data_IF_373786641005
#
_entry.id   IF_373786641005
#
_cell.length_a   1.000
_cell.length_b   1.000
_cell.length_c   1.000
_cell.angle_alpha   90.00
_cell.angle_beta   90.00
_cell.angle_gamma   90.00
#
_symmetry.space_group_name_H-M   'P 1'
#
loop_
_entity.id
_entity.type
_entity.pdbx_description
1 polymer ?
#
# COMPACT_ATOMS: atom_id res chain seq x y z
N UNK A 1 48.43 -25.13 -48.50
CA UNK A 1 47.42 -25.23 -47.43
C UNK A 1 46.72 -24.25 -48.41
N UNK A 2 45.98 -25.32 -48.50
CA UNK A 2 44.34 -24.77 -49.39
C UNK A 2 43.15 -24.62 -48.46
N UNK A 3 43.08 -23.16 -49.15
CA UNK A 3 41.89 -22.60 -48.98
C UNK A 3 40.88 -22.43 -49.14
N UNK A 4 39.71 -23.61 -48.72
CA UNK A 4 38.26 -23.90 -48.66
C UNK A 4 37.80 -23.17 -48.64
N UNK A 5 36.77 -22.79 -49.67
CA UNK A 5 35.66 -21.76 -49.23
C UNK A 5 34.56 -22.32 -48.56
N UNK A 6 34.37 -21.27 -47.64
CA UNK A 6 33.50 -21.42 -46.55
C UNK A 6 31.46 -21.85 -47.71
N UNK A 7 31.38 -22.83 -47.94
CA UNK A 7 30.08 -22.81 -48.69
C UNK A 7 28.84 -22.68 -47.64
N UNK A 8 28.34 -21.07 -47.81
CA UNK A 8 27.25 -20.48 -47.34
C UNK A 8 25.91 -20.68 -47.45
N UNK A 9 25.62 -22.17 -47.32
CA UNK A 9 24.36 -22.44 -47.69
C UNK A 9 23.39 -21.58 -47.07
N UNK A 10 22.16 -21.39 -48.25
CA UNK A 10 21.38 -19.69 -48.02
C UNK A 10 20.18 -20.51 -46.72
N UNK A 11 20.09 -20.23 -45.77
CA UNK A 11 18.88 -20.90 -45.18
C UNK A 11 17.41 -20.34 -45.47
N UNK A 12 17.06 -21.36 -45.92
CA UNK A 12 15.78 -21.08 -46.81
C UNK A 12 14.79 -20.19 -45.48
N UNK A 13 14.29 -19.25 -46.38
CA UNK A 13 13.62 -18.54 -45.30
C UNK A 13 12.22 -19.14 -44.86
N UNK A 14 12.90 -19.00 -43.08
CA UNK A 14 12.20 -19.32 -42.08
C UNK A 14 10.52 -18.94 -42.51
N UNK A 15 9.60 -19.01 -42.40
CA UNK A 15 7.73 -18.25 -42.85
C UNK A 15 8.10 -17.49 -41.38
N UNK A 16 7.44 -16.60 -40.94
CA UNK A 16 7.18 -15.60 -40.30
C UNK A 16 5.94 -16.58 -39.16
N UNK A 17 6.25 -16.63 -38.26
CA UNK A 17 5.43 -17.16 -37.25
C UNK A 17 3.96 -17.00 -37.77
N UNK A 18 2.71 -17.48 -37.74
CA UNK A 18 1.75 -17.13 -38.00
C UNK A 18 0.82 -15.90 -36.74
N UNK A 19 0.68 -15.01 -37.16
CA UNK A 19 0.31 -14.07 -36.47
C UNK A 19 -1.04 -14.41 -35.58
N UNK A 20 -0.81 -14.84 -34.21
CA UNK A 20 -1.91 -15.10 -33.92
C UNK A 20 -3.29 -13.85 -34.06
N UNK A 21 -4.44 -14.63 -35.05
CA UNK A 21 -5.28 -13.82 -35.39
C UNK A 21 -5.85 -13.65 -34.02
N UNK A 22 -5.62 -12.42 -33.48
CA UNK A 22 -6.45 -11.35 -32.08
C UNK A 22 -8.10 -11.59 -33.18
N UNK A 23 -9.19 -12.28 -32.62
CA UNK A 23 -10.55 -11.90 -33.28
C UNK A 23 -10.62 -10.73 -32.38
N UNK A 24 -11.65 -9.58 -32.83
CA UNK A 24 -11.53 -8.43 -31.93
C UNK A 24 -13.14 -8.55 -31.90
N UNK A 25 -13.35 -9.60 -30.81
CA UNK A 25 -14.77 -9.41 -30.29
C UNK A 25 -14.23 -8.92 -29.03
N UNK A 26 -14.60 -7.65 -29.14
CA UNK A 26 -15.22 -6.08 -28.13
C UNK A 26 -16.64 -5.92 -28.91
N UNK A 27 -17.39 -6.57 -28.98
CA UNK A 27 -18.71 -5.34 -28.83
C UNK A 27 -18.48 -4.25 -28.25
N UNK A 28 -19.50 -3.22 -28.90
CA UNK A 28 -19.50 -1.96 -28.42
C UNK A 28 -20.07 -2.79 -26.22
N UNK A 29 -20.88 -3.44 -26.58
CA UNK A 29 -21.37 -4.22 -25.68
C UNK A 29 -20.74 -4.19 -24.13
N UNK A 30 -19.43 -5.21 -24.71
CA UNK A 30 -18.55 -5.87 -23.63
C UNK A 30 -17.97 -4.57 -23.14
N UNK A 31 -17.58 -3.25 -23.67
CA UNK A 31 -16.72 -2.38 -23.62
C UNK A 31 -17.64 -1.36 -22.77
N UNK A 32 -18.48 -1.45 -22.92
CA UNK A 32 -19.64 -0.94 -22.18
C UNK A 32 -19.88 -1.00 -20.60
N UNK A 33 -19.98 -2.24 -20.71
CA UNK A 33 -19.93 -3.24 -19.42
C UNK A 33 -18.51 -2.67 -18.22
N UNK A 34 -17.23 -2.91 -19.49
CA UNK A 34 -15.98 -2.44 -18.66
C UNK A 34 -16.18 -1.40 -18.42
N UNK A 35 -16.38 -0.33 -19.15
CA UNK A 35 -16.38 1.17 -18.64
C UNK A 35 -17.21 1.05 -16.97
N UNK A 36 -18.88 0.48 -17.29
CA UNK A 36 -19.15 0.78 -16.12
C UNK A 36 -18.73 -0.01 -14.83
N UNK A 37 -18.50 -0.87 -14.75
CA UNK A 37 -17.60 -1.12 -13.57
C UNK A 37 -16.39 -0.11 -13.10
N UNK A 38 -15.67 0.05 -14.26
CA UNK A 38 -14.77 0.70 -13.73
C UNK A 38 -15.23 2.52 -13.20
N UNK A 39 -16.47 3.07 -13.65
CA UNK A 39 -17.21 3.96 -12.59
C UNK A 39 -17.88 3.48 -11.62
N UNK A 40 -18.12 2.87 -11.55
CA UNK A 40 -18.77 1.92 -10.19
C UNK A 40 -17.59 1.83 -8.96
N UNK A 41 -16.27 1.40 -9.58
CA UNK A 41 -15.01 1.35 -8.81
C UNK A 41 -14.34 2.50 -8.12
N UNK A 42 -14.72 3.72 -8.92
CA UNK A 42 -14.04 5.14 -8.96
C UNK A 42 -15.21 5.79 -8.61
N UNK A 43 -16.62 5.67 -8.35
CA UNK A 43 -17.73 6.22 -7.73
C UNK A 43 -18.03 5.79 -6.17
N UNK A 44 -17.51 4.65 -6.03
CA UNK A 44 -17.10 4.07 -5.03
C UNK A 44 -15.69 4.78 -4.15
N UNK A 45 -14.71 5.32 -4.68
CA UNK A 45 -13.02 5.80 -4.40
C UNK A 45 -13.35 7.14 -4.31
N UNK A 46 -14.43 8.18 -5.17
CA UNK A 46 -14.59 9.17 -5.08
C UNK A 46 -15.78 9.67 -4.00
N UNK A 47 -17.01 9.02 -3.49
CA UNK A 47 -17.83 9.04 -3.10
C UNK A 47 -17.49 8.47 -1.49
N UNK A 48 -16.33 8.75 -0.90
CA UNK A 48 -15.56 8.64 0.51
C UNK A 48 -14.94 10.04 0.78
N UNK A 49 -15.74 10.71 0.67
CA UNK A 49 -15.63 11.71 1.48
C UNK A 49 -16.06 11.10 3.26
N UNK A 50 -15.20 11.00 3.94
CA UNK A 50 -14.82 10.69 5.27
C UNK A 50 -15.74 10.27 5.83
N UNK A 51 -17.16 9.81 6.60
CA UNK A 51 -17.69 10.29 7.38
C UNK A 51 -16.95 10.23 8.51
N UNK A 52 -16.92 11.03 9.78
CA UNK A 52 -15.69 11.44 10.91
C UNK A 52 -16.37 10.47 11.41
N UNK A 53 -15.43 9.54 11.68
CA UNK A 53 -15.56 8.18 12.95
C UNK A 53 -16.74 8.58 13.90
N UNK A 54 -17.63 7.33 13.81
CA UNK A 54 -18.50 7.15 14.78
C UNK A 54 -17.65 6.79 16.17
N UNK A 55 -17.85 7.65 17.09
CA UNK A 55 -16.82 7.56 18.15
C UNK A 55 -17.68 6.53 19.34
N UNK A 56 -17.38 5.21 19.18
CA UNK A 56 -18.14 4.26 19.98
C UNK A 56 -19.10 3.08 19.34
N UNK A 57 -18.74 2.65 18.25
CA UNK A 57 -18.90 1.58 17.51
C UNK A 57 -17.90 0.24 18.20
N UNK A 58 -18.38 -0.89 17.83
CA UNK A 58 -17.95 -1.93 18.12
C UNK A 58 -16.56 -1.67 17.32
N UNK A 59 -16.31 -1.08 16.14
CA UNK A 59 -14.96 -0.82 15.77
C UNK A 59 -14.19 -0.05 16.20
N UNK A 60 -14.29 0.75 17.52
CA UNK A 60 -13.80 1.24 18.27
C UNK A 60 -13.11 0.92 19.25
N UNK A 61 -13.73 -0.31 19.39
CA UNK A 61 -12.43 -1.08 20.46
C UNK A 61 -11.28 -1.90 19.82
N UNK A 62 -12.23 -2.25 18.76
CA UNK A 62 -10.73 -2.80 17.72
C UNK A 62 -9.44 -1.37 17.52
N UNK A 63 -9.95 -0.56 16.91
CA UNK A 63 -9.39 0.42 16.54
C UNK A 63 -8.47 0.71 17.63
N UNK A 64 -8.54 0.97 19.15
CA UNK A 64 -8.09 1.05 20.34
C UNK A 64 -6.53 0.01 20.26
N UNK A 65 -7.33 -1.18 20.07
CA UNK A 65 -6.43 -2.07 19.82
C UNK A 65 -5.34 -2.32 18.96
N UNK A 66 -5.34 -1.94 18.09
CA UNK A 66 -4.71 -1.91 17.02
C UNK A 66 -3.63 -0.41 17.17
N UNK A 67 -4.39 0.51 17.48
CA UNK A 67 -3.70 1.64 18.28
C UNK A 67 -2.41 1.30 19.07
N UNK A 68 -2.85 0.50 20.60
CA UNK A 68 -1.78 0.07 20.77
C UNK A 68 -0.73 -1.07 20.47
N UNK A 69 -1.34 -2.02 19.24
CA UNK A 69 0.20 -2.27 18.87
C UNK A 69 0.86 -1.73 18.24
N UNK A 70 0.22 -0.49 17.35
CA UNK A 70 1.24 0.33 16.74
C UNK A 70 2.30 1.16 17.63
N UNK A 71 1.99 1.28 18.55
CA UNK A 71 2.83 1.95 19.93
C UNK A 71 3.84 0.74 20.24
N UNK A 72 4.22 -0.56 20.04
CA UNK A 72 5.10 -1.85 20.22
C UNK A 72 6.09 -1.37 18.93
N UNK A 73 5.75 -0.59 18.01
CA UNK A 73 6.78 -0.99 16.87
C UNK A 73 7.24 0.72 16.83
N UNK A 74 8.68 -0.27 17.02
CA UNK A 74 10.12 1.44 16.99
C UNK A 74 10.53 1.38 15.97
N UNK A 75 11.06 2.55 15.78
CA UNK A 75 11.90 3.32 14.14
C UNK A 75 13.02 3.14 15.20
N UNK A 76 13.96 1.99 14.23
CA UNK A 76 15.74 1.34 14.71
C UNK A 76 16.11 3.44 14.91
N UNK A 77 16.08 4.02 13.97
CA UNK A 77 17.00 5.36 13.84
C UNK A 77 16.50 6.34 15.38
N UNK A 78 15.08 5.89 15.82
CA UNK A 78 14.44 7.38 16.69
C UNK A 78 14.04 6.07 17.62
N UNK A 79 14.26 6.47 19.07
CA UNK A 79 13.66 5.51 20.24
C UNK A 79 12.53 5.70 21.01
N UNK A 80 11.49 6.17 19.86
CA UNK A 80 9.84 7.17 19.97
C UNK A 80 9.10 5.90 19.31
N UNK A 81 8.15 5.18 19.61
CA UNK A 81 7.40 4.50 18.75
C UNK A 81 6.69 5.16 17.65
N UNK A 82 6.46 4.34 16.60
CA UNK A 82 5.94 4.88 14.82
C UNK A 82 4.40 6.04 15.62
N UNK A 83 3.99 5.46 15.93
CA UNK A 83 2.32 5.99 16.61
C UNK A 83 3.09 7.61 17.04
N UNK A 84 3.97 7.41 18.35
CA UNK A 84 4.12 8.90 18.76
C UNK A 84 5.31 10.08 17.96
N UNK A 85 5.35 9.11 17.06
CA UNK A 85 6.43 10.04 16.07
C UNK A 85 5.56 10.32 14.74
N UNK A 86 4.37 10.54 14.85
CA UNK A 86 3.17 10.80 14.12
C UNK A 86 3.67 10.20 12.43
N UNK A 87 3.92 9.40 12.12
CA UNK A 87 3.89 8.56 11.48
C UNK A 87 2.75 7.71 10.74
N UNK A 88 1.99 7.55 11.48
CA UNK A 88 0.50 6.97 11.39
C UNK A 88 -0.34 8.26 11.34
N UNK A 89 -1.03 8.17 10.11
CA UNK A 89 -1.80 9.48 9.74
C UNK A 89 -3.37 8.79 9.88
N UNK A 90 -3.86 7.82 10.02
CA UNK A 90 -5.66 7.16 10.09
C UNK A 90 -5.40 5.62 10.54
N UNK A 91 -6.10 5.14 11.35
CA UNK A 91 -6.45 3.98 11.45
C UNK A 91 -7.79 3.73 11.46
N UNK A 92 -8.71 3.30 10.85
CA UNK A 92 -9.66 2.85 10.50
C UNK A 92 -10.10 1.27 10.60
N UNK A 93 -11.26 0.57 11.40
CA UNK A 93 -11.45 -0.39 11.78
C UNK A 93 -12.66 -0.66 11.63
N UNK A 94 -13.17 -1.41 10.70
CA UNK A 94 -14.85 -2.45 10.76
C UNK A 94 -15.18 -3.08 11.65
N UNK A 95 -16.44 -3.43 12.15
CA UNK A 95 -16.63 -3.63 12.52
C UNK A 95 -16.04 -5.82 12.61
N UNK A 96 -16.22 -5.99 11.16
CA UNK A 96 -16.00 -6.91 10.54
C UNK A 96 -14.67 -7.42 10.77
N UNK A 97 -13.80 -6.69 11.26
CA UNK A 97 -12.40 -6.89 12.18
C UNK A 97 -11.45 -6.53 10.92
N UNK A 98 -11.76 -5.63 9.67
CA UNK A 98 -11.04 -5.34 8.46
C UNK A 98 -10.47 -3.63 8.97
N UNK A 99 -9.35 -3.48 8.82
CA UNK A 99 -8.25 -2.57 9.50
C UNK A 99 -7.23 -2.04 8.34
N UNK A 100 -7.55 -0.54 8.08
CA UNK A 100 -6.70 0.12 6.88
C UNK A 100 -6.01 0.93 7.62
N UNK A 101 -4.90 0.72 7.77
CA UNK A 101 -3.87 1.94 8.23
C UNK A 101 -3.09 3.26 7.20
N UNK A 102 -3.17 4.22 7.19
CA UNK A 102 -2.79 5.35 6.64
C UNK A 102 -1.84 5.76 7.27
N UNK A 103 -0.39 5.01 6.98
CA UNK A 103 0.91 6.20 7.61
C UNK A 103 1.73 6.66 6.22
N UNK A 104 2.77 7.44 6.67
CA UNK A 104 4.14 8.05 5.87
C UNK A 104 5.42 7.54 6.36
N UNK A 105 6.26 7.77 6.13
CA UNK A 105 7.58 7.88 6.14
C UNK A 105 8.28 9.10 6.71
N UNK A 106 9.88 9.12 7.77
CA UNK A 106 10.46 10.32 7.32
C UNK A 106 11.15 10.54 6.22
N UNK A 107 11.67 10.01 5.18
CA UNK A 107 12.68 9.83 3.89
C UNK A 107 11.55 8.67 3.03
N UNK A 108 11.88 9.30 1.82
CA UNK A 108 11.08 7.52 0.91
C UNK A 108 12.81 6.93 0.11
N UNK A 109 14.05 7.50 0.94
CA UNK A 109 14.94 6.74 0.08
C UNK A 109 15.43 5.77 1.18
N UNK A 110 15.16 5.23 2.60
CA UNK A 110 15.68 4.37 3.50
C UNK A 110 15.11 3.03 3.15
N UNK A 111 15.89 2.58 3.31
CA UNK A 111 16.15 1.19 2.85
C UNK A 111 15.09 0.32 4.09
N UNK A 112 15.25 0.77 5.25
CA UNK A 112 14.13 0.64 6.71
C UNK A 112 12.90 0.53 5.99
N UNK A 113 12.69 1.93 5.03
CA UNK A 113 10.99 2.39 4.66
C UNK A 113 10.35 1.47 3.80
N UNK A 114 11.14 0.34 3.10
CA UNK A 114 10.35 -0.83 2.08
C UNK A 114 10.37 -1.36 3.30
N UNK A 115 10.69 -2.35 4.42
CA UNK A 115 9.82 -3.45 5.07
C UNK A 115 9.15 -2.70 6.42
N UNK A 116 8.93 -1.90 6.78
CA UNK A 116 8.24 -0.95 7.93
C UNK A 116 6.52 -0.98 7.26
N UNK A 117 6.22 -0.77 6.55
CA UNK A 117 4.42 -1.23 6.45
C UNK A 117 3.91 -2.48 6.11
N UNK A 118 5.04 -3.32 5.87
CA UNK A 118 5.25 -4.62 6.23
C UNK A 118 4.81 -4.96 7.65
N UNK A 119 6.01 -4.55 8.71
CA UNK A 119 5.97 -4.76 9.70
C UNK A 119 4.67 -4.37 10.27
N UNK A 120 4.19 -3.25 10.04
CA UNK A 120 2.70 -2.46 10.51
C UNK A 120 1.74 -3.51 10.44
N UNK A 121 1.65 -3.89 9.36
CA UNK A 121 0.77 -5.28 8.59
C UNK A 121 0.78 -6.32 9.28
N UNK A 122 1.90 -6.66 9.39
CA UNK A 122 1.78 -7.91 10.18
C UNK A 122 1.61 -7.95 11.77
N UNK A 123 2.11 -6.90 12.28
CA UNK A 123 1.58 -6.68 13.91
C UNK A 123 0.55 -6.08 13.90
N UNK A 124 -0.44 -5.57 13.01
CA UNK A 124 -2.30 -5.33 12.53
C UNK A 124 -2.78 -6.70 12.76
N UNK A 125 -2.49 -7.40 12.10
CA UNK A 125 -3.04 -8.92 11.72
C UNK A 125 -3.08 -9.63 12.46
N UNK A 126 -1.99 -9.72 13.99
CA UNK A 126 -1.72 -10.32 15.72
C UNK A 126 -2.96 -9.92 16.12
N UNK A 127 -3.71 -8.90 15.71
CA UNK A 127 -4.37 -7.90 17.03
C UNK A 127 -5.60 -8.94 17.23
N UNK A 128 -6.03 -9.61 18.35
CA UNK A 128 -7.58 -10.52 18.24
C UNK A 128 -8.50 -9.41 17.84
N UNK A 129 -9.30 -10.27 17.04
CA UNK A 129 -10.09 -9.48 15.95
C UNK A 129 -9.69 -8.90 14.91
N UNK A 130 -8.80 -8.40 14.38
CA UNK A 130 -8.87 -8.21 13.36
C UNK A 130 -8.87 -9.44 11.91
N UNK A 131 -8.88 -9.32 10.69
CA UNK A 131 -9.65 -10.43 10.05
C UNK A 131 -8.63 -10.25 8.95
N UNK A 132 -8.46 -8.83 8.61
CA UNK A 132 -7.58 -8.16 7.22
C UNK A 132 -7.13 -6.96 7.49
N UNK A 133 -5.72 -7.02 7.05
CA UNK A 133 -5.25 -5.37 7.30
C UNK A 133 -4.46 -4.92 6.11
N UNK A 134 -4.89 -3.74 5.64
CA UNK A 134 -4.46 -3.01 4.50
C UNK A 134 -3.63 -1.65 5.51
N UNK A 135 -2.36 -1.60 4.30
CA UNK A 135 -1.17 -0.59 4.93
C UNK A 135 -1.33 0.36 3.71
N UNK A 136 -1.64 1.40 3.80
CA UNK A 136 -1.87 2.66 2.54
C UNK A 136 -0.63 3.37 3.04
N UNK A 137 0.92 3.25 2.19
CA UNK A 137 1.81 4.48 2.51
C UNK A 137 1.67 5.26 1.23
N UNK A 138 1.33 6.80 2.31
CA UNK A 138 1.49 7.98 1.49
C UNK A 138 2.46 9.10 1.87
N UNK A 139 2.52 9.74 0.91
CA UNK A 139 3.56 11.03 1.18
C UNK A 139 3.42 12.42 1.39
N UNK A 140 1.77 12.70 1.25
CA UNK A 140 1.27 13.97 1.55
C UNK A 140 0.15 13.53 2.28
N UNK A 141 0.33 14.58 3.38
CA UNK A 141 0.90 15.61 3.80
C UNK A 141 2.47 15.21 4.07
N UNK A 142 3.70 15.88 4.04
CA UNK A 142 4.86 14.98 4.16
C UNK A 142 5.43 15.34 5.35
N UNK A 143 5.69 14.41 6.07
CA UNK A 143 6.13 14.34 7.51
C UNK A 143 6.69 15.69 7.90
N UNK A 144 6.97 16.07 9.21
CA UNK A 144 7.69 16.61 9.96
C UNK A 144 7.32 16.69 11.40
N UNK A 145 8.64 17.00 12.16
CA UNK A 145 8.25 16.95 13.91
C UNK A 145 7.63 17.39 14.24
N UNK A 146 6.96 18.37 13.97
CA UNK A 146 5.73 19.02 14.20
C UNK A 146 4.28 18.12 14.49
N UNK A 147 4.57 16.91 13.52
CA UNK A 147 3.67 15.65 14.18
C UNK A 147 3.80 14.85 14.98
N UNK A 148 4.67 14.87 15.49
CA UNK A 148 5.49 14.31 16.69
C UNK A 148 4.44 14.50 18.01
N UNK A 149 4.01 13.90 18.79
CA UNK A 149 3.67 13.94 19.75
C UNK A 149 4.08 14.80 20.74
N UNK A 150 3.62 15.50 22.14
CA UNK A 150 4.37 16.46 22.94
C UNK A 150 5.73 15.45 23.96
N UNK A 151 4.85 14.24 24.10
CA UNK A 151 6.14 12.68 24.68
C UNK A 151 7.23 12.92 24.09
N UNK A 152 6.86 12.13 22.57
CA UNK A 152 7.43 11.93 21.96
C UNK A 152 9.21 13.18 21.76
N UNK A 153 8.50 14.34 21.70
CA UNK A 153 9.54 15.85 21.14
C UNK A 153 9.94 15.54 22.69
N UNK A 154 9.70 15.56 23.61
CA UNK A 154 10.24 15.53 25.02
C UNK A 154 11.28 14.57 24.99
N UNK A 155 10.69 13.53 25.14
CA UNK A 155 12.02 11.95 25.09
C UNK A 155 13.54 12.37 23.93
N UNK A 156 12.80 13.07 23.01
CA UNK A 156 14.17 13.73 21.88
C UNK A 156 14.83 14.79 22.12
N UNK A 157 14.43 15.56 23.70
CA UNK A 157 15.00 16.79 23.96
C UNK A 157 14.65 17.98 23.10
N UNK A 158 13.70 18.09 21.82
CA UNK A 158 12.98 18.79 21.19
C UNK A 158 11.90 20.00 21.67
N UNK A 159 12.20 19.83 23.33
CA UNK A 159 11.16 20.62 23.85
C UNK A 159 11.60 21.20 25.48
#
# INVERSE_FOLDING_TARGET
>A
MMDEPIKIEPVDSVAPPARARVEPETTLESQAEGFARKRDYLAGFLAEEKPAAPVGGAGGALQSSVIDALKTIYDPEIPVDIYEQGLIYDVAATEDGDVVVTMTLTTPHCPVAESMPGEVEMRVLSVPGVRDAEVKQVWEPAWDPSKMSDEARLELGML
#
